data_IF_261366718601
#
_entry.id   IF_261366718601
#
_cell.length_a   1.000
_cell.length_b   1.000
_cell.length_c   1.000
_cell.angle_alpha   90.00
_cell.angle_beta   90.00
_cell.angle_gamma   90.00
#
_symmetry.space_group_name_H-M   'P 1'
#
loop_
_entity.id
_entity.type
_entity.pdbx_description
1 polymer ?
#
# COMPACT_ATOMS: atom_id res chain seq x y z
N UNK A 1 -17.43 -23.58 19.34
CA UNK A 1 -18.74 -23.33 18.34
C UNK A 1 -19.83 -22.57 19.08
N UNK A 2 -20.07 -21.40 18.45
CA UNK A 2 -21.17 -20.35 18.89
C UNK A 2 -22.32 -20.67 18.36
N UNK A 3 -23.84 -20.93 18.47
CA UNK A 3 -24.75 -20.94 18.20
C UNK A 3 -24.94 -20.09 16.64
N UNK A 4 -25.29 -20.75 15.78
CA UNK A 4 -25.43 -19.88 14.82
C UNK A 4 -27.06 -18.55 15.01
N UNK A 5 -27.75 -19.32 15.83
CA UNK A 5 -29.19 -18.61 16.31
C UNK A 5 -28.84 -17.50 17.34
N UNK A 6 -27.62 -17.41 18.04
CA UNK A 6 -27.17 -17.00 18.51
C UNK A 6 -25.95 -15.11 18.10
N UNK A 7 -25.93 -15.56 17.39
CA UNK A 7 -25.16 -14.29 16.20
C UNK A 7 -26.18 -13.46 15.14
N UNK A 8 -27.21 -14.84 14.33
CA UNK A 8 -28.09 -14.57 13.33
C UNK A 8 -29.49 -14.07 13.91
N UNK A 9 -30.29 -12.88 13.66
CA UNK A 9 -31.30 -13.17 13.80
C UNK A 9 -32.20 -12.92 15.26
N UNK A 10 -31.12 -12.63 15.77
CA UNK A 10 -31.03 -12.53 17.84
C UNK A 10 -32.67 -11.76 17.83
N UNK A 11 -32.76 -10.55 17.10
CA UNK A 11 -33.60 -9.53 17.52
C UNK A 11 -32.83 -8.54 18.61
N UNK A 12 -31.66 -8.71 19.00
CA UNK A 12 -30.91 -8.11 19.83
C UNK A 12 -30.57 -6.32 19.20
N UNK A 13 -30.82 -6.24 18.03
CA UNK A 13 -30.53 -5.21 17.16
C UNK A 13 -32.17 -4.23 17.11
N UNK A 14 -32.24 -3.16 17.34
CA UNK A 14 -33.03 -2.13 17.48
C UNK A 14 -33.03 -0.89 16.84
N UNK A 15 -33.09 -0.41 15.55
CA UNK A 15 -32.54 0.55 14.93
C UNK A 15 -33.05 2.10 15.72
N UNK A 16 -34.41 1.96 16.37
CA UNK A 16 -34.65 3.30 16.80
C UNK A 16 -33.60 3.38 18.40
N UNK A 17 -33.46 1.84 18.98
CA UNK A 17 -32.79 2.41 20.01
C UNK A 17 -31.53 1.93 19.93
N UNK A 18 -30.80 2.42 18.68
CA UNK A 18 -29.31 1.94 18.11
C UNK A 18 -28.94 4.07 18.57
N UNK A 19 -29.96 4.58 17.47
CA UNK A 19 -29.55 5.99 17.81
C UNK A 19 -29.90 6.68 19.19
N UNK A 20 -30.84 5.94 19.60
CA UNK A 20 -31.42 7.16 20.96
C UNK A 20 -30.22 6.52 22.34
N UNK A 21 -29.72 5.44 22.07
CA UNK A 21 -28.88 4.88 23.63
C UNK A 21 -27.55 5.90 23.73
N UNK A 22 -28.03 5.72 25.34
CA UNK A 22 -27.70 6.91 26.22
C UNK A 22 -25.76 6.58 25.88
N UNK A 23 -25.27 5.84 25.86
CA UNK A 23 -23.75 5.72 25.44
C UNK A 23 -22.78 6.60 24.15
N UNK A 24 -23.92 6.29 23.45
CA UNK A 24 -23.50 7.56 21.89
C UNK A 24 -23.66 8.77 22.21
N UNK A 25 -24.99 9.21 22.97
CA UNK A 25 -24.80 10.81 23.55
C UNK A 25 -23.74 11.15 24.59
N UNK A 26 -23.32 9.69 25.04
CA UNK A 26 -21.84 9.97 25.80
C UNK A 26 -20.33 10.18 25.42
N UNK A 27 -20.85 9.85 24.32
CA UNK A 27 -18.95 9.77 23.68
C UNK A 27 -19.16 10.67 22.54
N UNK A 28 -20.38 11.48 22.19
CA UNK A 28 -20.80 12.80 21.45
C UNK A 28 -20.57 14.19 22.23
N UNK A 29 -20.47 14.04 23.75
CA UNK A 29 -20.77 15.30 24.18
C UNK A 29 -19.45 15.76 25.00
N UNK A 30 -18.56 13.99 25.41
CA UNK A 30 -17.37 14.15 25.50
C UNK A 30 -16.48 14.70 24.81
N UNK A 31 -15.15 15.27 24.24
CA UNK A 31 -14.48 15.13 23.05
C UNK A 31 -13.69 13.62 22.91
N UNK A 32 -13.91 12.77 22.40
CA UNK A 32 -13.57 11.73 22.58
C UNK A 32 -12.23 11.94 22.58
N UNK A 33 -10.82 11.10 22.98
CA UNK A 33 -9.77 11.52 22.48
C UNK A 33 -9.42 10.26 21.20
N UNK A 34 -9.22 10.66 20.42
CA UNK A 34 -9.06 9.81 18.81
C UNK A 34 -8.81 8.28 19.36
N UNK A 35 -8.66 7.01 18.76
CA UNK A 35 -8.37 6.15 18.85
C UNK A 35 -7.06 5.91 18.90
N UNK A 36 -6.67 6.58 17.99
CA UNK A 36 -5.04 6.80 17.71
C UNK A 36 -4.33 7.30 19.19
N UNK A 37 -4.41 8.07 19.79
CA UNK A 37 -4.05 8.72 20.92
C UNK A 37 -4.95 8.12 21.99
N UNK A 38 -5.96 6.94 22.01
CA UNK A 38 -6.13 5.82 22.97
C UNK A 38 -5.31 4.67 23.23
N UNK A 39 -4.90 4.41 22.06
CA UNK A 39 -4.28 2.81 21.72
C UNK A 39 -2.72 3.46 21.45
N UNK A 40 -2.17 4.45 21.48
CA UNK A 40 -0.84 4.88 20.72
C UNK A 40 -0.79 4.34 19.10
N UNK A 41 -1.55 4.24 18.22
CA UNK A 41 -1.44 3.98 17.44
C UNK A 41 -1.24 5.06 16.72
N UNK A 42 -0.10 4.89 15.88
CA UNK A 42 0.73 5.85 14.52
C UNK A 42 0.59 5.43 13.21
N UNK A 43 1.37 6.00 12.72
CA UNK A 43 0.81 5.82 11.04
C UNK A 43 2.15 6.75 10.56
N UNK A 44 2.93 6.50 9.66
CA UNK A 44 4.34 7.02 8.71
C UNK A 44 3.49 6.44 7.19
N UNK A 45 4.30 7.22 6.09
CA UNK A 45 4.38 6.81 4.54
C UNK A 45 6.20 6.71 4.44
N UNK A 46 6.15 5.63 4.06
CA UNK A 46 7.49 5.30 3.14
C UNK A 46 7.34 5.59 1.61
N UNK A 47 8.79 6.29 1.53
CA UNK A 47 8.36 6.98 -0.20
C UNK A 47 9.54 6.88 -0.32
N UNK A 48 9.53 6.07 -1.84
CA UNK A 48 10.98 5.74 -2.79
C UNK A 48 11.03 5.80 -3.82
N UNK A 49 12.01 6.77 -4.48
CA UNK A 49 12.21 7.12 -5.99
C UNK A 49 12.74 5.64 -7.41
N UNK A 50 13.41 5.28 -6.35
CA UNK A 50 14.10 3.65 -7.26
C UNK A 50 13.78 2.86 -6.57
N UNK A 51 13.18 1.52 -7.59
CA UNK A 51 12.66 0.16 -7.75
C UNK A 51 13.23 -0.55 -6.32
N UNK A 52 12.57 -1.29 -6.17
CA UNK A 52 12.80 -2.76 -5.34
C UNK A 52 13.89 -3.60 -6.14
N UNK A 53 14.44 -4.04 -5.44
CA UNK A 53 15.21 -5.59 -6.24
C UNK A 53 14.26 -6.34 -5.61
N UNK A 54 13.24 -7.30 -6.27
CA UNK A 54 12.88 -8.22 -6.27
C UNK A 54 13.21 -9.82 -5.00
N UNK A 55 14.42 -9.94 -5.68
CA UNK A 55 14.79 -10.97 -4.44
C UNK A 55 14.93 -10.22 -3.15
N UNK A 56 15.50 -8.82 -2.87
CA UNK A 56 15.44 -8.34 -1.60
C UNK A 56 14.33 -8.31 -0.90
N UNK A 57 13.38 -7.80 -1.61
CA UNK A 57 11.73 -7.56 -1.34
C UNK A 57 11.27 -8.81 -0.69
N UNK A 58 11.50 -9.79 -1.54
CA UNK A 58 10.86 -11.25 -1.39
C UNK A 58 11.48 -12.09 -0.02
N UNK A 59 12.59 -11.82 0.41
CA UNK A 59 13.13 -11.94 1.61
C UNK A 59 12.94 -11.30 2.25
N UNK A 60 12.72 -9.46 2.49
CA UNK A 60 12.45 -8.84 3.33
C UNK A 60 10.42 -9.07 4.07
N UNK A 61 9.78 -9.54 2.92
CA UNK A 61 8.20 -9.62 3.45
C UNK A 61 8.15 -11.16 3.82
N UNK A 62 9.19 -12.33 3.68
CA UNK A 62 9.19 -13.72 4.47
C UNK A 62 9.49 -13.04 5.74
N UNK A 63 9.67 -11.76 6.47
CA UNK A 63 10.58 -11.19 7.86
C UNK A 63 9.06 -11.15 8.84
N UNK A 64 9.19 -10.95 10.04
CA UNK A 64 8.07 -10.40 10.73
C UNK A 64 8.39 -8.74 10.95
N UNK A 65 7.06 -8.05 11.05
CA UNK A 65 6.94 -6.73 10.93
C UNK A 65 6.49 -6.00 12.42
N UNK A 66 7.43 -6.03 13.43
CA UNK A 66 7.26 -5.72 14.69
C UNK A 66 6.05 -4.46 14.61
N UNK A 67 5.21 -4.28 15.79
CA UNK A 67 4.64 -2.94 16.12
C UNK A 67 3.29 -2.46 14.50
N UNK A 68 4.00 -3.28 13.34
CA UNK A 68 3.08 -3.00 12.10
C UNK A 68 1.71 -3.82 12.21
N UNK A 69 0.64 -3.34 12.43
CA UNK A 69 -1.00 -3.27 12.50
C UNK A 69 -1.41 -3.99 10.81
N UNK A 70 -0.71 -3.16 9.76
CA UNK A 70 -1.05 -2.97 8.32
C UNK A 70 -0.34 -1.86 7.93
N UNK A 71 -0.16 -2.56 6.78
CA UNK A 71 0.35 -1.35 5.31
C UNK A 71 -0.23 -1.22 4.14
N UNK A 72 -0.64 -0.29 3.18
CA UNK A 72 -0.83 -0.59 1.86
C UNK A 72 -0.30 1.01 1.27
N UNK A 73 -0.48 0.70 -0.11
CA UNK A 73 -0.12 1.60 -0.91
C UNK A 73 0.29 1.16 -2.47
N UNK A 74 1.46 1.87 -2.94
CA UNK A 74 1.83 1.21 -4.23
C UNK A 74 3.74 1.12 -4.35
N UNK A 75 3.73 0.47 -5.36
CA UNK A 75 5.23 -0.12 -4.99
C UNK A 75 5.73 -0.18 -6.57
N UNK A 76 6.86 0.11 -6.71
CA UNK A 76 7.78 -0.24 -7.69
C UNK A 76 8.60 -1.01 -7.97
N UNK A 77 8.71 -2.33 -8.78
CA UNK A 77 9.70 -3.09 -8.43
C UNK A 77 10.27 -3.65 -10.09
N UNK A 78 11.99 -3.63 -9.65
CA UNK A 78 12.94 -3.60 -10.78
C UNK A 78 12.31 -4.25 -12.26
N UNK A 79 11.98 -5.72 -11.77
CA UNK A 79 11.94 -6.77 -13.20
C UNK A 79 10.65 -6.65 -13.52
N UNK A 80 9.94 -5.55 -12.76
CA UNK A 80 8.51 -5.51 -13.77
C UNK A 80 8.03 -3.78 -13.63
N UNK A 81 9.13 -3.27 -14.39
CA UNK A 81 9.66 -1.79 -14.19
C UNK A 81 8.32 -1.14 -15.15
N UNK A 82 7.26 -1.56 -15.69
CA UNK A 82 6.56 -0.77 -16.46
C UNK A 82 4.63 -0.51 -16.14
N UNK A 83 5.04 -1.82 -14.52
CA UNK A 83 3.45 -1.29 -13.82
C UNK A 83 3.84 -1.10 -12.74
N UNK A 84 2.93 -0.76 -11.91
CA UNK A 84 2.80 -0.22 -10.56
C UNK A 84 1.81 -1.14 -10.49
N UNK A 85 1.93 -1.68 -8.57
CA UNK A 85 1.85 -2.56 -8.09
C UNK A 85 1.17 -1.99 -6.79
N UNK A 86 0.03 -2.78 -6.46
CA UNK A 86 -0.88 -2.41 -4.79
C UNK A 86 0.21 -3.75 -3.64
N UNK A 87 0.39 -2.74 -2.78
CA UNK A 87 0.52 -3.43 -1.72
C UNK A 87 -0.46 -3.54 -0.68
N UNK A 88 -1.15 -5.04 -0.18
CA UNK A 88 -1.68 -5.32 0.73
C UNK A 88 -0.77 -6.19 2.04
N UNK A 89 -0.88 -5.35 3.27
CA UNK A 89 -0.65 -6.13 4.50
C UNK A 89 -1.12 -6.22 5.64
N UNK A 90 -1.66 -6.88 6.28
CA UNK A 90 -2.60 -6.61 6.93
C UNK A 90 -2.15 -8.65 8.00
N UNK A 91 -1.70 -8.28 9.43
CA UNK A 91 -1.18 -9.50 10.23
C UNK A 91 -0.48 -10.01 9.96
N UNK A 92 -0.24 -11.21 9.30
CA UNK A 92 1.26 -12.04 8.87
C UNK A 92 0.86 -12.28 7.48
N UNK A 93 0.28 -11.26 6.71
CA UNK A 93 0.09 -11.90 4.88
C UNK A 93 0.15 -10.33 4.85
N UNK A 94 1.08 -10.36 3.77
CA UNK A 94 1.19 -9.87 2.15
C UNK A 94 1.12 -9.96 1.12
N UNK A 95 0.14 -8.77 0.06
CA UNK A 95 -0.42 -9.45 -0.85
C UNK A 95 0.49 -8.32 -1.55
N UNK A 96 0.43 -8.99 -3.03
CA UNK A 96 1.13 -7.32 -4.09
C UNK A 96 0.70 -8.07 -5.48
N UNK A 97 -0.29 -6.89 -5.90
CA UNK A 97 -1.32 -7.46 -7.16
C UNK A 97 -0.20 -6.48 -8.13
N UNK A 98 -0.46 -6.73 -9.35
CA UNK A 98 -0.45 -5.83 -10.58
C UNK A 98 -1.62 -4.56 -10.33
N UNK A 99 -1.27 -3.31 -10.63
CA UNK A 99 -2.62 -2.66 -10.74
C UNK A 99 -2.91 -2.08 -12.24
N UNK A 100 -1.43 -0.68 -12.31
CA UNK A 100 -1.49 -0.34 -14.08
C UNK A 100 -0.46 -0.12 -14.59
N UNK A 101 -0.53 0.01 -15.75
CA UNK A 101 1.30 0.76 -16.35
C UNK A 101 1.46 1.84 -15.88
N UNK A 102 2.38 1.87 -15.35
CA UNK A 102 3.03 3.58 -15.28
C UNK A 102 2.44 4.75 -16.14
N UNK A 103 2.38 5.95 -16.05
CA UNK A 103 2.41 6.56 -17.23
C UNK A 103 3.39 7.04 -17.78
N UNK A 104 4.77 7.10 -17.21
CA UNK A 104 6.22 7.25 -17.88
C UNK A 104 5.88 5.56 -18.59
N UNK A 105 5.73 4.71 -18.62
CA UNK A 105 5.81 3.31 -19.63
C UNK A 105 4.66 3.18 -20.68
N UNK A 106 4.01 4.27 -20.62
CA UNK A 106 2.24 4.35 -21.54
C UNK A 106 2.36 5.61 -22.79
N UNK A 107 2.52 5.10 -23.83
CA UNK A 107 2.65 6.67 -24.81
C UNK A 107 1.32 7.50 -24.19
N UNK A 108 2.31 9.24 -24.06
CA UNK A 108 1.05 10.25 -23.83
C UNK A 108 -0.04 10.09 -24.51
N UNK A 109 -0.52 9.51 -25.75
CA UNK A 109 -1.94 9.71 -26.39
C UNK A 109 -2.42 8.93 -25.87
N UNK A 110 -2.18 7.72 -24.77
CA UNK A 110 -2.74 6.75 -24.31
C UNK A 110 -2.94 6.88 -22.36
N UNK A 111 -2.59 8.30 -22.19
CA UNK A 111 -2.76 8.40 -21.05
C UNK A 111 -3.99 9.36 -20.54
N UNK A 112 -5.06 8.13 -19.97
CA UNK A 112 -6.37 8.35 -19.11
C UNK A 112 -6.50 9.32 -17.92
N UNK A 113 -6.15 10.90 -18.11
CA UNK A 113 -6.37 11.55 -17.53
C UNK A 113 -7.84 13.04 -18.28
N UNK A 114 -8.73 12.74 -17.32
CA UNK A 114 -10.15 13.07 -17.46
C UNK A 114 -10.48 14.92 -17.25
N UNK A 115 -9.44 15.46 -16.56
CA UNK A 115 -9.01 16.72 -15.95
C UNK A 115 -8.09 17.31 -16.04
N UNK A 116 -7.89 18.94 -15.82
CA UNK A 116 -6.41 19.13 -15.92
C UNK A 116 -6.23 19.07 -14.36
N UNK A 117 -6.74 18.74 -13.52
CA UNK A 117 -6.30 18.42 -11.75
C UNK A 117 -5.65 17.57 -11.74
N UNK A 118 -5.93 16.46 -12.69
CA UNK A 118 -5.13 15.13 -12.59
C UNK A 118 -3.73 15.80 -13.19
N UNK A 119 -3.96 15.86 -14.23
CA UNK A 119 -2.40 16.61 -14.87
C UNK A 119 -1.63 17.08 -14.30
N UNK A 120 -2.14 18.04 -13.43
CA UNK A 120 -1.33 19.04 -12.41
C UNK A 120 -0.83 18.09 -11.51
N UNK A 121 -1.64 17.31 -10.34
CA UNK A 121 -0.78 16.59 -10.31
C UNK A 121 0.03 15.55 -10.18
N UNK A 122 -0.02 14.70 -11.52
CA UNK A 122 0.94 14.27 -12.30
C UNK A 122 2.32 14.85 -13.00
N UNK A 123 2.17 16.26 -12.98
CA UNK A 123 3.38 17.17 -13.27
C UNK A 123 4.68 17.70 -11.91
N UNK A 124 3.15 17.43 -11.35
CA UNK A 124 4.02 18.08 -9.41
C UNK A 124 4.53 16.83 -8.81
N UNK A 125 4.32 15.50 -9.01
CA UNK A 125 5.02 14.37 -9.12
C UNK A 125 6.55 14.13 -9.58
N UNK A 126 5.69 14.73 -11.42
CA UNK A 126 6.96 13.95 -12.13
C UNK A 126 8.55 14.23 -11.88
N UNK A 127 8.86 13.13 -12.07
CA UNK A 127 10.70 12.88 -11.59
C UNK A 127 11.01 12.84 -13.25
N UNK A 128 11.88 13.62 -13.47
CA UNK A 128 12.82 13.72 -15.10
C UNK A 128 13.46 12.38 -15.07
N UNK A 129 13.93 11.47 -14.64
CA UNK A 129 14.56 10.48 -14.62
C UNK A 129 13.62 9.10 -14.66
N UNK A 130 12.28 9.46 -13.89
CA UNK A 130 11.94 8.03 -13.78
C UNK A 130 10.07 8.67 -13.82
N UNK A 131 9.91 9.45 -14.24
CA UNK A 131 8.37 9.74 -14.72
C UNK A 131 7.68 9.97 -13.31
N UNK A 132 6.82 9.36 -13.22
CA UNK A 132 5.46 8.92 -12.10
C UNK A 132 5.82 7.85 -11.45
N UNK A 133 6.76 7.04 -11.52
CA UNK A 133 7.24 5.90 -10.93
C UNK A 133 7.89 6.21 -9.65
N UNK A 134 7.06 5.64 -8.53
CA UNK A 134 7.74 5.49 -6.92
C UNK A 134 7.42 4.42 -6.41
N UNK A 135 7.55 4.49 -4.91
CA UNK A 135 6.74 3.73 -4.02
C UNK A 135 6.39 4.29 -3.23
N UNK A 136 5.14 4.53 -2.42
CA UNK A 136 4.66 4.69 -1.71
C UNK A 136 3.47 4.10 -0.52
N UNK A 137 3.91 3.94 0.43
CA UNK A 137 3.30 2.75 1.29
C UNK A 137 3.33 3.32 2.53
N UNK A 138 1.80 3.14 3.27
CA UNK A 138 1.52 3.71 4.50
C UNK A 138 1.41 2.65 5.60
N UNK A 139 2.49 2.96 6.64
CA UNK A 139 2.55 2.04 7.58
C UNK A 139 1.52 2.54 8.76
N UNK A 140 0.89 1.50 9.32
CA UNK A 140 -0.17 2.01 10.69
C UNK A 140 0.58 0.64 11.46
N UNK A 141 0.53 1.26 13.17
CA UNK A 141 0.97 0.12 13.83
C UNK A 141 1.08 0.98 15.19
N UNK A 142 1.38 0.34 16.48
CA UNK A 142 1.71 0.27 17.92
C UNK A 142 3.18 0.11 17.48
N UNK A 143 4.09 0.62 18.58
CA UNK A 143 5.37 0.89 19.35
C UNK A 143 6.36 0.33 18.12
N UNK A 144 5.65 1.06 16.40
CA UNK A 144 6.57 0.93 15.40
C UNK A 144 7.98 1.26 16.07
N UNK A 145 8.95 0.51 14.94
CA UNK A 145 10.55 1.01 15.11
C UNK A 145 10.15 1.86 13.45
N UNK A 146 10.33 3.58 13.45
CA UNK A 146 9.58 3.47 12.02
C UNK A 146 11.32 3.89 11.46
N UNK A 147 12.26 3.85 12.15
CA UNK A 147 13.27 4.09 11.24
C UNK A 147 14.08 2.51 11.15
N UNK A 148 13.82 1.32 11.85
CA UNK A 148 14.18 0.21 11.08
C UNK A 148 13.25 -0.06 10.34
N UNK A 149 12.23 0.03 9.95
CA UNK A 149 11.16 -0.25 9.34
C UNK A 149 11.98 0.56 7.83
N UNK A 150 11.98 2.12 7.88
CA UNK A 150 12.30 2.59 6.88
C UNK A 150 13.87 1.82 6.26
N UNK A 151 14.64 1.46 6.98
CA UNK A 151 16.14 0.89 6.71
C UNK A 151 15.67 -0.59 6.02
N UNK A 152 15.12 -1.37 6.71
CA UNK A 152 14.72 -2.82 6.11
C UNK A 152 14.17 -2.13 4.28
N UNK A 153 13.29 -1.95 4.67
CA UNK A 153 12.86 -0.97 3.07
C UNK A 153 13.84 -0.60 2.12
N UNK A 154 14.69 0.29 2.66
CA UNK A 154 15.79 0.92 1.63
C UNK A 154 16.69 -0.03 1.47
N UNK A 155 17.46 -0.87 2.56
CA UNK A 155 17.99 -2.25 2.25
C UNK A 155 17.43 -2.92 1.15
N UNK A 156 16.28 -2.87 0.39
CA UNK A 156 15.76 -3.63 -0.36
C UNK A 156 15.27 -2.57 -2.25
N UNK A 157 15.95 -1.55 -1.82
CA UNK A 157 15.96 -0.86 -2.55
C UNK A 157 16.97 -1.07 -3.96
N UNK A 158 17.29 -0.48 -5.28
CA UNK A 158 18.18 -0.76 -5.93
C UNK A 158 19.43 0.04 -5.66
N UNK A 159 20.62 -0.14 -5.50
CA UNK A 159 21.79 0.53 -5.23
C UNK A 159 21.89 1.50 -6.34
N UNK A 160 22.76 2.47 -6.14
CA UNK A 160 23.06 3.53 -8.03
C UNK A 160 23.34 2.50 -8.92
N UNK A 161 24.64 1.52 -8.36
CA UNK A 161 25.65 1.05 -9.50
C UNK A 161 24.72 0.10 -10.00
N UNK A 162 23.20 -0.56 -9.38
CA UNK A 162 22.48 -1.41 -9.89
C UNK A 162 21.08 -0.68 -10.72
N UNK A 163 21.11 0.76 -10.35
CA UNK A 163 20.22 1.64 -10.94
C UNK A 163 20.90 2.17 -12.46
N UNK A 164 22.14 2.47 -12.01
CA UNK A 164 22.99 2.81 -13.14
C UNK A 164 22.94 1.79 -14.78
N UNK A 165 22.44 0.53 -14.44
CA UNK A 165 22.59 -0.33 -15.32
C UNK A 165 21.33 -0.97 -15.96
N UNK A 166 20.32 0.40 -15.84
CA UNK A 166 18.75 0.25 -16.53
C UNK A 166 18.18 -1.18 -17.08
N UNK A 167 17.22 -1.08 -17.36
CA UNK A 167 15.97 -1.95 -17.36
C UNK A 167 16.13 -3.04 -18.20
N UNK A 168 16.87 -3.02 -19.37
CA UNK A 168 17.39 -4.72 -19.34
C UNK A 168 17.82 -5.72 -18.63
N UNK A 169 18.83 -4.62 -17.97
CA UNK A 169 19.85 -5.25 -16.80
C UNK A 169 18.61 -5.80 -15.68
N UNK A 170 17.72 -4.94 -15.52
CA UNK A 170 16.64 -4.96 -14.65
C UNK A 170 15.85 -6.21 -14.77
N UNK A 171 15.52 -6.43 -16.10
CA UNK A 171 14.01 -7.75 -16.46
C UNK A 171 15.13 -9.09 -16.12
N UNK A 172 16.38 -8.96 -16.32
CA UNK A 172 17.00 -10.17 -15.53
C UNK A 172 17.44 -10.93 -14.32
N UNK A 173 16.53 -9.83 -13.52
CA UNK A 173 16.97 -10.10 -12.17
C UNK A 173 16.08 -10.97 -11.69
N UNK A 174 16.88 -11.95 -10.96
CA UNK A 174 16.04 -13.38 -10.03
C UNK A 174 15.02 -12.96 -9.46
N UNK A 175 13.53 -13.07 -9.96
CA UNK A 175 12.70 -12.69 -9.31
C UNK A 175 11.72 -13.81 -8.19
N UNK A 176 11.88 -13.75 -7.37
CA UNK A 176 10.92 -14.93 -6.55
C UNK A 176 9.35 -14.83 -6.31
N UNK A 177 8.96 -13.15 -6.62
CA UNK A 177 7.74 -13.32 -6.40
C UNK A 177 6.55 -13.46 -6.95
N UNK A 178 5.02 -14.20 -6.71
CA UNK A 178 3.84 -14.55 -7.86
C UNK A 178 4.25 -13.79 -9.01
N UNK A 179 3.77 -14.58 -9.78
CA UNK A 179 3.63 -14.13 -11.22
C UNK A 179 2.15 -13.19 -10.95
N UNK A 180 2.30 -11.90 -11.57
CA UNK A 180 0.95 -11.68 -11.77
C UNK A 180 0.25 -12.10 -13.09
N UNK A 181 -1.08 -12.35 -13.06
CA UNK A 181 -2.08 -12.73 -13.58
C UNK A 181 -2.30 -11.32 -13.96
N UNK A 182 -2.23 -10.90 -15.46
CA UNK A 182 -2.54 -9.65 -15.81
C UNK A 182 -3.59 -10.04 -17.11
N UNK A 183 -4.19 -11.39 -16.66
CA UNK A 183 -5.79 -11.76 -17.75
C UNK A 183 -7.23 -11.58 -16.84
N UNK A 184 -6.99 -10.83 -15.69
CA UNK A 184 -8.13 -10.82 -14.82
C UNK A 184 -8.09 -9.50 -15.40
N UNK A 185 -8.98 -9.04 -16.77
CA UNK A 185 -9.30 -7.83 -16.62
C UNK A 185 -9.74 -6.99 -15.65
N UNK A 186 -9.26 -5.83 -16.13
CA UNK A 186 -9.30 -4.73 -15.34
C UNK A 186 -10.55 -4.15 -15.87
N UNK A 187 -12.12 -4.95 -15.60
CA UNK A 187 -13.00 -3.85 -16.52
C UNK A 187 -13.38 -2.82 -16.13
N UNK A 188 -12.56 -2.00 -16.76
CA UNK A 188 -12.87 -0.60 -16.93
C UNK A 188 -14.35 -0.44 -17.92
N UNK A 189 -15.32 -0.79 -16.94
CA UNK A 189 -16.73 -0.53 -17.49
C UNK A 189 -17.36 0.85 -16.77
#
# INVERSE_FOLDING_TARGET
>A
DVPLDAVLDTGLFDEEEGETAPGWAKILNDDPIPETEEYGITSFVYRHRWPFHPDRLARELGKAWPGVLRSKGFFWLASRPDLQAMWSHSGLSVMLEPLAPWFAATPEEDWELETEEERLDLQERWDPLVGDRQTEIVFIGIDMDEAEIRARLDSCVLTGDEFEKGLESWLDLNDPLPEWDLSCDIDFD
#
